data_IF_721983537809
#
_entry.id   IF_721983537809
#
_cell.length_a   1.000
_cell.length_b   1.000
_cell.length_c   1.000
_cell.angle_alpha   90.00
_cell.angle_beta   90.00
_cell.angle_gamma   90.00
#
_symmetry.space_group_name_H-M   'P 1'
#
loop_
_entity.id
_entity.type
_entity.pdbx_description
1 polymer ?
#
# COMPACT_ATOMS: atom_id res chain seq x y z
N UNK A 1 18.13 0.71 -5.65
CA UNK A 1 18.19 0.71 -4.09
C UNK A 1 17.32 1.53 -3.97
N UNK A 2 16.80 0.58 -2.55
CA UNK A 2 15.09 0.74 -2.05
C UNK A 2 16.22 1.59 -0.94
N UNK A 3 17.20 1.50 -0.32
CA UNK A 3 17.84 2.47 0.76
C UNK A 3 17.65 3.82 0.35
N UNK A 4 18.13 4.03 -0.73
CA UNK A 4 18.21 5.40 -1.69
C UNK A 4 17.04 6.05 -1.80
N UNK A 5 16.24 5.42 -2.26
CA UNK A 5 14.86 6.02 -2.53
C UNK A 5 13.92 6.24 -1.44
N UNK A 6 14.33 5.64 -0.35
CA UNK A 6 13.62 5.98 0.98
C UNK A 6 14.50 7.30 1.91
N UNK A 7 15.40 7.57 1.39
CA UNK A 7 16.30 8.42 1.84
C UNK A 7 16.03 9.77 1.12
N UNK A 8 15.57 9.94 -0.56
CA UNK A 8 15.15 10.70 -1.07
C UNK A 8 13.33 10.86 -1.04
N UNK A 9 12.71 10.13 -0.70
CA UNK A 9 11.38 10.09 0.04
C UNK A 9 11.37 11.00 0.90
N UNK A 10 12.77 10.55 2.40
CA UNK A 10 12.61 11.42 3.22
C UNK A 10 12.84 12.72 3.57
N UNK A 11 14.05 12.90 2.22
CA UNK A 11 14.55 14.20 2.17
C UNK A 11 13.14 15.09 1.82
N UNK A 12 12.46 14.24 0.33
CA UNK A 12 11.65 15.46 0.09
C UNK A 12 10.48 15.83 0.67
N UNK A 13 10.43 15.13 1.76
CA UNK A 13 8.96 14.81 2.62
C UNK A 13 9.68 16.15 4.03
N UNK A 14 11.22 16.25 3.90
CA UNK A 14 10.84 17.23 5.38
C UNK A 14 11.29 18.69 4.59
N UNK A 15 11.89 18.77 3.22
CA UNK A 15 11.58 19.65 2.39
C UNK A 15 10.07 20.23 1.99
N UNK A 16 9.17 19.50 1.80
CA UNK A 16 7.89 19.56 1.41
C UNK A 16 6.77 19.79 2.58
N UNK A 17 6.73 18.92 4.11
CA UNK A 17 5.94 19.23 4.04
C UNK A 17 6.57 20.01 5.52
N UNK A 18 7.66 20.27 5.66
CA UNK A 18 8.44 20.83 7.12
C UNK A 18 8.94 22.55 6.88
N UNK A 19 9.50 22.47 5.57
CA UNK A 19 9.92 24.11 5.23
C UNK A 19 8.69 24.75 4.22
N UNK A 20 8.23 24.52 3.34
CA UNK A 20 7.27 24.70 2.08
C UNK A 20 6.07 24.80 2.46
N UNK A 21 5.19 23.85 2.90
CA UNK A 21 3.92 23.78 3.61
C UNK A 21 3.34 24.56 4.86
N UNK A 22 4.84 24.45 5.67
CA UNK A 22 4.45 24.63 7.19
C UNK A 22 5.36 26.37 7.78
N UNK A 23 5.24 27.38 8.23
CA UNK A 23 5.45 28.44 8.65
C UNK A 23 6.27 28.00 10.25
N UNK A 24 7.58 26.90 10.39
CA UNK A 24 8.03 26.34 11.63
C UNK A 24 9.39 27.75 12.32
N UNK A 25 8.48 27.45 13.10
CA UNK A 25 9.62 28.25 14.17
C UNK A 25 10.85 27.78 14.17
N UNK A 26 11.91 28.77 14.50
CA UNK A 26 13.43 28.99 14.25
C UNK A 26 13.70 27.48 14.83
N UNK A 27 13.72 26.71 15.70
CA UNK A 27 14.34 25.87 16.30
C UNK A 27 13.80 24.19 15.17
N UNK A 28 12.39 24.53 14.88
CA UNK A 28 12.18 23.44 14.02
C UNK A 28 12.50 23.37 12.63
N UNK A 29 12.81 24.34 12.37
CA UNK A 29 13.37 24.81 11.20
C UNK A 29 14.58 23.92 10.75
N UNK A 30 15.47 24.24 11.79
CA UNK A 30 16.91 23.84 12.53
C UNK A 30 16.61 22.37 12.31
N UNK A 31 15.58 21.41 13.32
CA UNK A 31 15.51 20.04 13.66
C UNK A 31 15.29 19.53 12.08
N UNK A 32 14.74 20.63 11.16
CA UNK A 32 14.14 19.72 10.38
C UNK A 32 15.71 19.73 9.16
N UNK A 33 16.23 21.20 8.92
CA UNK A 33 17.57 20.61 8.42
C UNK A 33 18.57 19.94 8.83
N UNK A 34 18.95 19.77 9.94
CA UNK A 34 19.64 18.66 10.67
C UNK A 34 19.18 17.00 10.32
N UNK A 35 18.12 17.19 10.02
CA UNK A 35 17.64 15.73 9.28
C UNK A 35 18.08 15.49 7.95
N UNK A 36 17.60 16.58 7.37
CA UNK A 36 17.95 16.45 5.68
C UNK A 36 19.03 16.38 5.50
N UNK A 37 20.69 16.76 6.10
CA UNK A 37 21.83 16.85 6.46
C UNK A 37 22.32 15.42 6.86
N UNK A 38 21.33 14.56 7.59
CA UNK A 38 21.98 13.50 8.13
C UNK A 38 21.26 12.06 6.90
N UNK A 39 20.27 12.94 6.51
CA UNK A 39 19.95 11.52 5.29
C UNK A 39 20.40 12.04 4.17
N UNK A 40 21.15 13.43 3.32
CA UNK A 40 22.31 13.61 2.67
C UNK A 40 23.33 12.97 2.37
N UNK A 41 23.33 13.10 4.14
CA UNK A 41 25.77 12.83 4.91
C UNK A 41 25.48 11.09 4.46
N UNK A 42 24.13 10.33 4.66
CA UNK A 42 24.14 8.86 5.34
C UNK A 42 23.90 8.02 3.65
N UNK A 43 23.51 9.15 2.90
CA UNK A 43 23.13 9.37 1.19
C UNK A 43 24.65 8.22 0.13
N UNK A 44 25.15 10.10 0.61
CA UNK A 44 26.97 10.15 0.31
C UNK A 44 27.43 8.96 0.34
N UNK A 45 27.33 8.67 2.22
CA UNK A 45 28.51 7.84 2.52
C UNK A 45 27.97 6.46 1.94
N UNK A 46 26.97 5.89 1.57
CA UNK A 46 26.29 4.71 0.86
C UNK A 46 26.71 4.31 -0.90
N UNK A 47 27.64 3.35 -0.76
CA UNK A 47 28.01 3.24 -1.93
C UNK A 47 26.99 3.44 -3.20
N UNK A 48 26.58 4.21 -4.01
CA UNK A 48 25.87 3.96 -5.23
C UNK A 48 25.96 3.22 -6.16
N UNK A 49 27.31 2.89 -6.29
CA UNK A 49 27.93 2.03 -7.27
C UNK A 49 27.64 0.38 -7.41
N UNK A 50 26.39 -0.10 -7.74
CA UNK A 50 26.57 -1.70 -7.16
C UNK A 50 28.02 -2.15 -7.85
N UNK A 51 28.69 -2.94 -7.15
CA UNK A 51 29.63 -3.61 -7.62
C UNK A 51 29.39 -4.79 -8.36
N UNK A 52 27.85 -5.23 -8.38
CA UNK A 52 27.36 -6.48 -9.13
C UNK A 52 26.09 -6.15 -9.64
N UNK A 53 25.94 -6.95 -10.79
CA UNK A 53 24.38 -6.81 -11.31
C UNK A 53 23.75 -7.10 -10.40
N UNK A 54 22.32 -6.68 -10.44
CA UNK A 54 21.23 -6.51 -10.03
C UNK A 54 20.87 -7.94 -9.83
N UNK A 55 20.25 -8.40 -8.69
CA UNK A 55 19.22 -10.01 -8.68
C UNK A 55 18.17 -9.54 -8.93
N UNK A 56 17.51 -10.34 -9.77
CA UNK A 56 15.86 -10.15 -10.17
C UNK A 56 15.14 -9.80 -9.16
N UNK A 57 15.45 -10.45 -7.48
CA UNK A 57 14.86 -10.27 -6.68
C UNK A 57 15.16 -8.55 -5.94
N UNK A 58 16.05 -8.20 -6.40
CA UNK A 58 16.28 -6.70 -5.84
C UNK A 58 14.98 -5.76 -6.98
N UNK A 59 15.14 -6.43 -7.82
CA UNK A 59 14.36 -5.90 -9.09
C UNK A 59 12.74 -5.71 -8.50
N UNK A 60 12.59 -6.96 -8.23
CA UNK A 60 10.89 -7.25 -7.76
C UNK A 60 11.21 -6.29 -6.55
N UNK A 61 11.44 -6.30 -5.57
CA UNK A 61 11.99 -5.60 -4.32
C UNK A 61 11.86 -3.49 -4.79
N UNK A 62 12.39 -3.20 -5.89
CA UNK A 62 12.22 -1.92 -6.24
C UNK A 62 11.13 -2.05 -6.85
N UNK A 63 10.10 -2.60 -7.49
CA UNK A 63 8.90 -2.20 -8.19
C UNK A 63 7.92 -2.23 -7.37
N UNK A 64 7.96 -3.46 -6.26
CA UNK A 64 6.81 -3.16 -4.89
C UNK A 64 7.13 -2.19 -3.92
N UNK A 65 7.91 -1.38 -3.69
CA UNK A 65 8.50 -0.47 -2.93
C UNK A 65 7.64 0.70 -3.60
N UNK A 66 7.65 0.89 -5.31
CA UNK A 66 7.00 2.27 -5.91
C UNK A 66 5.49 1.73 -5.61
N UNK A 67 5.39 0.59 -6.10
CA UNK A 67 3.49 -0.34 -6.32
C UNK A 67 2.77 0.52 -4.57
N UNK A 68 3.69 0.42 -3.65
CA UNK A 68 2.85 0.37 -2.37
C UNK A 68 3.35 1.77 -1.87
N UNK A 69 4.74 2.87 -2.15
CA UNK A 69 5.19 3.81 -1.33
C UNK A 69 4.80 5.11 -1.89
N UNK A 70 4.55 4.83 -3.41
CA UNK A 70 3.75 5.92 -3.55
C UNK A 70 2.37 5.55 -4.64
N UNK A 71 2.60 4.68 -5.61
CA UNK A 71 0.74 4.49 -6.14
C UNK A 71 -0.03 4.41 -5.31
N UNK A 72 0.07 3.14 -4.93
CA UNK A 72 -0.86 2.91 -3.26
C UNK A 72 -1.31 4.04 -2.22
N UNK A 73 -0.26 5.25 -2.28
CA UNK A 73 -0.83 6.13 -0.95
C UNK A 73 -1.61 6.93 -1.40
N UNK A 74 -1.28 7.48 -3.26
CA UNK A 74 -1.66 8.59 -3.69
C UNK A 74 -2.90 8.23 -4.14
N UNK A 75 -3.70 6.43 -4.95
CA UNK A 75 -4.76 6.53 -5.28
C UNK A 75 -5.98 6.71 -4.72
N UNK A 76 -6.14 7.17 -3.55
CA UNK A 76 -7.21 7.03 -2.84
C UNK A 76 -7.82 8.65 -3.24
N UNK A 77 -7.20 9.59 -2.84
CA UNK A 77 -7.37 10.91 -3.20
C UNK A 77 -7.15 10.97 -4.42
N UNK A 78 -6.76 10.70 -5.56
CA UNK A 78 -7.25 10.64 -7.13
C UNK A 78 -8.61 9.81 -7.25
N UNK A 79 -9.07 9.23 -6.65
CA UNK A 79 -10.08 8.66 -7.25
C UNK A 79 -11.22 9.67 -6.66
N UNK A 80 -11.07 10.46 -4.89
CA UNK A 80 -11.83 11.49 -4.75
C UNK A 80 -11.63 12.53 -5.45
N UNK A 81 -10.71 13.13 -6.51
CA UNK A 81 -10.25 14.09 -7.01
C UNK A 81 -11.21 14.08 -8.56
N UNK A 82 -11.34 12.72 -9.04
CA UNK A 82 -11.80 12.40 -10.62
C UNK A 82 -13.48 11.79 -10.03
N UNK A 83 -14.02 11.84 -8.56
CA UNK A 83 -15.29 11.63 -8.53
C UNK A 83 -15.67 13.33 -8.05
N UNK A 84 -15.34 13.67 -7.98
CA UNK A 84 -15.36 15.32 -7.69
C UNK A 84 -15.71 16.08 -8.66
N UNK A 85 -14.54 15.75 -9.69
CA UNK A 85 -14.29 16.69 -11.26
C UNK A 85 -15.64 16.48 -11.74
N UNK A 86 -16.42 14.82 -11.27
CA UNK A 86 -17.50 14.38 -12.43
C UNK A 86 -18.11 14.80 -11.61
N UNK A 87 -18.57 14.83 -10.48
CA UNK A 87 -19.90 15.68 -10.22
C UNK A 87 -20.11 16.96 -10.74
N UNK A 88 -18.80 18.06 -10.19
CA UNK A 88 -19.09 19.09 -10.67
C UNK A 88 -19.61 19.54 -12.25
N UNK A 89 -18.57 18.96 -13.10
CA UNK A 89 -19.00 18.91 -14.62
C UNK A 89 -20.73 18.58 -15.06
N UNK A 90 -21.01 17.46 -14.12
CA UNK A 90 -22.28 16.85 -15.30
C UNK A 90 -23.10 17.41 -14.04
N UNK A 91 -23.41 18.19 -12.78
CA UNK A 91 -24.28 18.21 -12.17
C UNK A 91 -25.01 17.30 -11.01
N UNK A 92 -24.38 16.16 -11.65
CA UNK A 92 -24.58 14.88 -10.38
C UNK A 92 -24.56 14.83 -8.92
N UNK A 93 -25.34 14.89 -8.07
CA UNK A 93 -24.84 14.94 -6.99
C UNK A 93 -25.42 13.46 -6.34
N UNK A 94 -26.26 12.66 -6.55
CA UNK A 94 -26.67 11.53 -6.00
C UNK A 94 -26.41 10.09 -6.63
N UNK A 95 -25.86 10.38 -7.87
CA UNK A 95 -25.77 8.71 -9.08
C UNK A 95 -23.91 8.30 -8.32
N UNK A 96 -24.06 7.39 -7.33
CA UNK A 96 -22.77 7.18 -7.07
C UNK A 96 -22.10 6.67 -8.97
N UNK A 97 -21.08 7.35 -9.02
CA UNK A 97 -20.01 6.49 -10.15
C UNK A 97 -19.70 5.08 -9.80
N UNK A 98 -19.69 4.09 -10.72
CA UNK A 98 -18.41 3.16 -10.64
C UNK A 98 -17.39 3.09 -11.02
N UNK A 99 -16.55 3.63 -9.77
CA UNK A 99 -14.95 3.92 -10.60
C UNK A 99 -14.19 2.72 -10.49
N UNK A 100 -14.19 1.75 -9.56
CA UNK A 100 -13.98 0.70 -8.87
C UNK A 100 -12.87 -0.04 -9.99
N UNK A 101 -12.91 0.48 -11.01
CA UNK A 101 -11.74 -0.40 -11.93
C UNK A 101 -11.03 0.33 -12.62
N UNK A 102 -11.31 1.87 -12.63
CA UNK A 102 -10.57 3.06 -13.61
C UNK A 102 -9.49 2.91 -14.18
N UNK A 103 -8.37 1.99 -12.84
CA UNK A 103 -6.63 2.39 -13.40
C UNK A 103 -6.44 0.53 -12.64
N UNK A 104 -5.28 0.49 -13.44
CA UNK A 104 -5.02 -1.66 -13.31
C UNK A 104 -3.37 -0.97 -13.75
N UNK A 105 -2.26 -2.03 -12.44
CA UNK A 105 -1.37 -2.05 -12.59
C UNK A 105 -0.91 -2.91 -12.89
N UNK A 106 0.77 -3.26 -13.81
CA UNK A 106 1.16 -4.44 -14.00
C UNK A 106 2.50 -4.28 -13.67
N UNK A 107 3.39 -5.37 -13.79
CA UNK A 107 4.59 -5.51 -13.47
C UNK A 107 4.95 -6.67 -14.61
N UNK A 108 6.40 -6.58 -15.47
CA UNK A 108 7.02 -7.72 -16.20
C UNK A 108 7.89 -8.27 -15.22
N UNK A 109 8.39 -6.88 -14.52
CA UNK A 109 9.75 -7.70 -13.31
C UNK A 109 9.37 -9.02 -12.41
N UNK A 110 9.93 -9.89 -13.28
CA UNK A 110 10.39 -11.37 -12.03
C UNK A 110 9.61 -12.27 -13.12
N UNK A 111 9.07 -12.03 -14.08
CA UNK A 111 8.19 -13.09 -15.08
C UNK A 111 8.66 -12.85 -16.57
N UNK A 112 9.34 -11.48 -16.83
CA UNK A 112 9.42 -11.69 -18.24
C UNK A 112 11.35 -12.37 -18.36
N UNK A 113 10.46 -13.61 -19.14
CA UNK A 113 12.44 -14.33 -19.40
C UNK A 113 12.91 -14.19 -20.35
N UNK A 114 12.04 -13.51 -21.54
CA UNK A 114 13.12 -12.84 -22.71
C UNK A 114 14.44 -12.10 -22.72
N UNK A 115 15.28 -13.40 -23.25
CA UNK A 115 16.57 -12.63 -23.15
C UNK A 115 17.54 -12.85 -21.83
N UNK A 116 16.92 -13.13 -20.65
CA UNK A 116 17.64 -13.14 -19.32
C UNK A 116 17.19 -14.78 -18.86
N UNK A 117 18.62 -15.31 -18.82
CA UNK A 117 18.48 -16.39 -17.94
C UNK A 117 18.83 -16.46 -16.49
N UNK A 118 18.97 -15.20 -15.61
CA UNK A 118 18.23 -15.00 -14.85
C UNK A 118 16.71 -15.46 -14.30
N UNK A 119 15.55 -14.93 -14.93
CA UNK A 119 14.24 -14.97 -14.93
C UNK A 119 13.76 -16.59 -15.26
N UNK A 120 12.82 -16.83 -14.45
CA UNK A 120 12.13 -18.29 -14.31
C UNK A 120 11.26 -18.68 -13.37
N UNK A 121 10.68 -19.63 -13.62
CA UNK A 121 8.95 -20.07 -12.84
C UNK A 121 9.32 -19.40 -11.36
N UNK A 122 10.52 -19.31 -10.48
CA UNK A 122 10.68 -19.24 -9.10
C UNK A 122 10.95 -17.65 -8.69
N UNK A 123 11.53 -16.96 -9.76
CA UNK A 123 11.49 -15.88 -9.89
C UNK A 123 10.28 -15.00 -9.91
N UNK A 124 9.31 -15.93 -10.54
CA UNK A 124 7.62 -15.35 -11.18
C UNK A 124 7.04 -15.58 -9.84
N UNK A 125 6.95 -16.62 -9.00
CA UNK A 125 6.00 -16.82 -7.56
C UNK A 125 6.66 -16.15 -6.80
N UNK A 126 8.23 -16.27 -6.48
CA UNK A 126 8.91 -14.76 -5.59
C UNK A 126 8.13 -13.04 -5.63
N UNK A 127 8.37 -13.16 -7.80
CA UNK A 127 7.58 -11.67 -7.64
C UNK A 127 6.38 -11.90 -6.94
N UNK A 128 5.14 -12.83 -7.31
CA UNK A 128 3.79 -12.83 -7.22
C UNK A 128 3.68 -13.06 -5.36
N UNK A 129 4.48 -13.54 -4.64
CA UNK A 129 4.51 -13.61 -3.34
C UNK A 129 4.72 -12.14 -2.31
N UNK A 130 5.89 -11.54 -2.91
CA UNK A 130 6.80 -10.74 -2.66
C UNK A 130 5.32 -9.60 -2.66
N UNK A 131 4.89 -9.31 -3.65
CA UNK A 131 3.49 -8.54 -4.09
C UNK A 131 2.45 -8.98 -3.00
N UNK A 132 1.29 -10.26 -3.26
CA UNK A 132 0.94 -10.70 -2.23
C UNK A 132 1.36 -9.97 -0.61
N UNK A 133 2.06 -10.34 -0.24
CA UNK A 133 2.51 -10.01 0.84
C UNK A 133 2.77 -8.60 1.42
N UNK A 134 3.30 -7.71 0.34
CA UNK A 134 3.00 -6.40 0.32
C UNK A 134 1.81 -5.52 0.83
N UNK A 135 0.73 -6.11 0.13
CA UNK A 135 -0.55 -5.75 -0.06
C UNK A 135 -1.78 -6.24 1.03
N UNK A 136 -1.00 -7.53 1.25
CA UNK A 136 -2.01 -7.69 2.87
C UNK A 136 -1.43 -6.91 3.82
N UNK A 137 -0.23 -6.61 3.86
CA UNK A 137 0.16 -6.08 4.95
C UNK A 137 -0.44 -4.44 5.20
N UNK A 138 -0.61 -3.95 3.82
CA UNK A 138 -1.13 -2.52 3.90
C UNK A 138 -2.58 -2.36 4.03
N UNK A 139 -3.32 -3.38 4.03
CA UNK A 139 -4.86 -3.81 4.07
C UNK A 139 -4.80 -4.12 5.31
N UNK A 140 -3.76 -4.46 6.21
CA UNK A 140 -3.85 -5.00 8.00
C UNK A 140 -3.46 -3.44 8.46
N UNK A 141 -2.87 -2.91 8.31
CA UNK A 141 -2.99 -2.06 8.72
C UNK A 141 -3.58 -0.70 8.78
N UNK A 142 -4.28 -0.59 7.35
CA UNK A 142 -5.30 0.83 7.46
C UNK A 142 -6.59 -0.04 8.23
N UNK A 143 -6.45 -1.76 8.26
CA UNK A 143 -7.91 -2.47 8.89
C UNK A 143 -8.05 -1.77 10.31
N UNK A 144 -6.60 -1.89 11.01
CA UNK A 144 -6.59 -1.38 12.25
C UNK A 144 -6.54 -0.07 12.36
N UNK A 145 -6.02 1.41 11.34
CA UNK A 145 -6.67 2.54 11.54
C UNK A 145 -8.13 2.77 11.89
N UNK A 146 -8.85 1.79 11.13
CA UNK A 146 -10.21 2.31 10.70
C UNK A 146 -10.74 1.83 12.06
N UNK A 147 -9.87 0.72 12.34
CA UNK A 147 -10.77 0.12 13.66
C UNK A 147 -10.58 0.87 14.78
N UNK A 148 -9.58 1.73 14.98
CA UNK A 148 -8.94 3.06 16.28
C UNK A 148 -9.96 3.92 15.84
N UNK A 149 -10.47 4.32 14.45
CA UNK A 149 -11.16 5.89 14.64
C UNK A 149 -12.70 5.43 14.20
N UNK A 150 -13.24 4.08 14.45
CA UNK A 150 -14.58 3.68 14.07
C UNK A 150 -15.44 3.12 15.19
N UNK A 151 -15.33 3.68 16.68
CA UNK A 151 -15.89 3.85 17.91
C UNK A 151 -17.30 3.67 17.96
N UNK A 152 -18.00 3.90 17.02
CA UNK A 152 -19.77 4.14 17.25
C UNK A 152 -19.99 2.80 17.65
N UNK A 153 -21.13 3.55 19.01
CA UNK A 153 -21.60 2.49 19.51
C UNK A 153 -22.79 2.20 18.94
N UNK A 154 -23.34 0.27 18.84
CA UNK A 154 -24.58 -0.03 18.26
C UNK A 154 -25.86 0.90 19.28
N UNK A 155 -26.11 1.50 20.16
CA UNK A 155 -27.02 2.38 21.13
C UNK A 155 -27.19 3.65 20.20
N UNK A 156 -25.85 4.40 19.66
CA UNK A 156 -25.73 5.73 19.02
C UNK A 156 -25.94 5.97 17.08
N UNK A 157 -25.90 4.70 16.74
CA UNK A 157 -25.76 4.84 15.40
C UNK A 157 -27.16 3.68 15.01
N UNK A 158 -27.86 3.90 13.70
CA UNK A 158 -28.41 3.24 13.14
C UNK A 158 -27.36 2.00 11.80
N UNK A 159 -27.25 0.91 11.82
CA UNK A 159 -27.11 0.00 11.02
C UNK A 159 -27.41 -0.41 9.91
N UNK A 160 -26.52 -0.56 8.67
CA UNK A 160 -27.37 -0.98 7.68
C UNK A 160 -27.03 -2.43 7.90
N UNK A 161 -28.61 -2.85 7.31
CA UNK A 161 -29.03 -4.15 7.45
C UNK A 161 -28.19 -5.60 7.09
N UNK A 162 -27.52 -5.20 5.80
CA UNK A 162 -26.63 -6.05 5.58
C UNK A 162 -25.61 -6.04 6.23
N UNK A 163 -25.21 -4.94 6.82
CA UNK A 163 -23.99 -5.08 7.92
C UNK A 163 -24.36 -5.58 9.39
N UNK A 164 -25.61 -5.59 9.71
CA UNK A 164 -26.40 -5.83 10.93
C UNK A 164 -25.94 -7.54 10.71
N UNK A 165 -26.62 -8.15 9.31
CA UNK A 165 -26.45 -10.04 8.88
C UNK A 165 -24.78 -10.63 9.30
N UNK A 166 -24.11 -9.50 9.30
CA UNK A 166 -22.65 -10.03 9.05
C UNK A 166 -22.16 -10.01 10.52
N UNK A 167 -22.96 -9.57 11.82
CA UNK A 167 -22.45 -10.03 12.96
C UNK A 167 -22.81 -10.47 13.89
N UNK A 168 -22.94 -10.67 15.43
CA UNK A 168 -23.27 -11.86 16.05
C UNK A 168 -24.62 -10.71 16.80
N UNK A 169 -25.76 -11.79 16.79
CA UNK A 169 -26.99 -11.57 18.13
C UNK A 169 -26.40 -12.23 19.84
N UNK A 170 -26.91 -11.09 20.18
CA UNK A 170 -26.58 -9.59 20.25
C UNK A 170 -25.95 -8.74 19.52
N UNK A 171 -26.33 -7.79 18.86
CA UNK A 171 -25.11 -7.01 18.57
C UNK A 171 -24.25 -6.60 19.06
N UNK A 172 -22.62 -6.52 18.58
CA UNK A 172 -21.67 -6.36 19.60
C UNK A 172 -21.87 -4.78 19.56
N UNK A 173 -21.14 -4.01 21.20
CA UNK A 173 -21.32 -2.95 21.30
C UNK A 173 -20.48 -1.82 20.45
N UNK A 174 -19.48 -2.26 19.93
CA UNK A 174 -18.99 -1.21 18.63
C UNK A 174 -18.88 -2.22 17.24
N UNK A 175 -20.07 -2.28 16.55
CA UNK A 175 -20.16 -3.01 15.53
C UNK A 175 -19.03 -2.73 14.67
N UNK A 176 -19.11 -1.67 14.56
CA UNK A 176 -17.62 -1.80 13.15
C UNK A 176 -16.43 -2.17 13.54
N UNK A 177 -15.73 -1.94 14.65
CA UNK A 177 -14.98 -2.83 15.23
C UNK A 177 -14.99 -3.85 15.27
N UNK A 178 -16.01 -4.35 15.34
CA UNK A 178 -16.43 -5.76 15.97
C UNK A 178 -16.02 -6.40 14.34
N UNK A 179 -16.63 -5.73 13.09
CA UNK A 179 -16.73 -6.12 12.08
C UNK A 179 -15.31 -5.84 11.15
N UNK A 180 -14.56 -4.92 11.49
CA UNK A 180 -13.20 -4.76 10.97
C UNK A 180 -12.04 -5.83 11.88
N UNK A 181 -12.53 -6.33 13.12
CA UNK A 181 -11.85 -7.47 13.43
C UNK A 181 -11.98 -8.51 12.83
N UNK A 182 -12.88 -9.00 12.31
CA UNK A 182 -13.24 -10.42 11.43
C UNK A 182 -12.87 -9.97 10.05
N UNK A 183 -13.02 -9.05 9.40
CA UNK A 183 -11.90 -8.84 8.46
C UNK A 183 -10.34 -8.94 8.51
N UNK A 184 -10.07 -8.13 9.44
CA UNK A 184 -8.33 -8.39 9.65
C UNK A 184 -8.12 -9.94 9.91
N UNK A 185 -8.81 -10.74 10.73
CA UNK A 185 -8.60 -12.23 10.73
C UNK A 185 -8.90 -13.10 9.31
N UNK A 186 -9.92 -12.49 8.58
CA UNK A 186 -9.54 -13.18 7.02
C UNK A 186 -8.86 -12.43 5.91
N UNK A 187 -8.10 -11.54 6.08
CA UNK A 187 -6.72 -10.50 5.29
C UNK A 187 -5.71 -11.57 6.09
N UNK A 188 -5.51 -11.59 7.72
CA UNK A 188 -4.32 -12.38 8.25
C UNK A 188 -4.54 -14.05 7.32
N UNK A 189 -5.43 -14.93 7.48
CA UNK A 189 -5.72 -16.32 6.94
C UNK A 189 -5.36 -16.27 5.27
N UNK A 190 -5.32 -15.38 4.54
CA UNK A 190 -5.38 -15.19 3.09
C UNK A 190 -3.82 -15.10 3.00
N UNK A 191 -2.98 -14.40 4.36
CA UNK A 191 -1.51 -14.71 4.21
C UNK A 191 -1.32 -15.59 4.47
N UNK A 192 -1.98 -16.39 5.17
CA UNK A 192 -1.23 -18.23 5.49
C UNK A 192 -1.53 -18.92 4.61
N UNK A 193 -2.74 -18.92 3.79
CA UNK A 193 -2.18 -20.04 2.46
C UNK A 193 -1.31 -19.82 1.82
N UNK A 194 -0.06 -20.85 1.26
CA UNK A 194 0.57 -20.37 0.08
C UNK A 194 -0.26 -20.34 -1.17
N UNK A 195 0.35 -18.63 -2.27
CA UNK A 195 -0.26 -18.37 -3.09
C UNK A 195 -0.03 -19.29 -3.90
N UNK A 196 0.55 -20.41 -4.53
CA UNK A 196 0.60 -21.20 -5.92
C UNK A 196 0.85 -22.72 -4.89
N UNK A 197 -0.23 -23.11 -4.04
CA UNK A 197 -0.32 -24.62 -4.01
C UNK A 197 -0.40 -25.53 -4.97
N UNK A 198 -0.48 -25.45 -6.25
CA UNK A 198 -0.76 -25.84 -7.32
C UNK A 198 0.12 -27.35 -7.43
N UNK A 199 0.31 -28.88 -7.34
CA UNK A 199 1.43 -29.43 -7.57
C UNK A 199 1.57 -29.67 -8.77
N UNK A 200 3.15 -29.44 -9.03
CA UNK A 200 3.93 -29.07 -10.47
C UNK A 200 3.91 -30.33 -11.14
N UNK A 201 2.84 -31.83 -10.98
CA UNK A 201 2.66 -33.26 -10.94
C UNK A 201 1.68 -33.55 -12.01
N UNK A 202 1.10 -32.34 -12.57
CA UNK A 202 -0.09 -32.82 -13.64
C UNK A 202 -0.15 -31.57 -14.25
N UNK A 203 1.09 -31.51 -15.58
CA UNK A 203 0.57 -30.92 -16.69
C UNK A 203 0.82 -31.78 -17.26
N UNK A 204 -0.20 -32.78 -18.20
CA UNK A 204 -0.32 -33.43 -19.09
C UNK A 204 0.48 -32.73 -20.49
N UNK A 205 1.28 -33.72 -21.06
CA UNK A 205 2.22 -33.24 -22.63
C UNK A 205 1.18 -32.76 -23.79
#
# INVERSE_FOLDING_TARGET
RPEILVKEQRIARALIDGLERHDPTPSEELSIRDRIVTEVTTAWQTDGTRRQVPEVRDEIGQVVFFLTQAIYAVLPRFYEEVEEAFSRVFEQEETPLDLSRLIRFGSWVGGDMDGNPNVGPDTLLSALETQRSAILRLYRAEIAELAERLTQTSNRVTLDAELATRLSDPLPPMPYRAFLRYVAERVEATGKVPAFSGNAASVPA
#
